data_IF_164778466890
#
_entry.id   IF_164778466890
#
_cell.length_a   1.000
_cell.length_b   1.000
_cell.length_c   1.000
_cell.angle_alpha   90.00
_cell.angle_beta   90.00
_cell.angle_gamma   90.00
#
_symmetry.space_group_name_H-M   'P 1'
#
loop_
_entity.id
_entity.type
_entity.pdbx_description
1 polymer ?
#
# COMPACT_ATOMS: atom_id res chain seq x y z
N UNK A 1 -10.50 -5.92 17.06
CA UNK A 1 -9.80 -4.88 16.15
C UNK A 1 -9.05 -3.75 17.02
N UNK A 2 -8.13 -3.52 16.37
CA UNK A 2 -6.94 -2.46 16.44
C UNK A 2 -7.77 -0.78 16.47
N UNK A 3 -7.44 0.11 17.05
CA UNK A 3 -8.02 1.40 17.07
C UNK A 3 -7.77 1.50 15.80
N UNK A 4 -6.82 1.69 15.33
CA UNK A 4 -6.96 2.45 13.90
C UNK A 4 -8.09 1.99 12.91
N UNK A 5 -8.02 0.68 12.90
CA UNK A 5 -9.22 -0.08 11.51
C UNK A 5 -10.88 0.71 11.95
N UNK A 6 -10.81 1.09 12.93
CA UNK A 6 -12.36 1.59 13.83
C UNK A 6 -11.86 3.04 12.94
N UNK A 7 -11.46 4.30 13.44
CA UNK A 7 -11.20 4.77 13.03
C UNK A 7 -11.02 5.38 11.16
N UNK A 8 -10.26 4.45 10.43
CA UNK A 8 -10.39 4.18 8.97
C UNK A 8 -11.88 4.26 8.52
N UNK A 9 -12.65 2.88 9.28
CA UNK A 9 -13.86 3.36 8.96
C UNK A 9 -15.14 3.93 8.90
N UNK A 10 -14.58 4.70 9.80
CA UNK A 10 -15.49 6.33 10.21
C UNK A 10 -15.09 7.07 9.51
N UNK A 11 -14.17 7.23 8.64
CA UNK A 11 -13.59 8.97 8.00
C UNK A 11 -14.33 8.16 6.45
N UNK A 12 -14.42 7.18 6.36
CA UNK A 12 -14.60 6.25 4.79
C UNK A 12 -15.46 6.63 4.18
N UNK A 13 -16.44 7.04 5.08
CA UNK A 13 -17.71 7.69 4.74
C UNK A 13 -17.83 8.57 3.77
N UNK A 14 -17.11 9.97 3.83
CA UNK A 14 -17.04 10.90 3.43
C UNK A 14 -16.45 10.99 2.16
N UNK A 15 -15.56 10.01 1.55
CA UNK A 15 -14.97 9.37 0.41
C UNK A 15 -15.51 8.57 -0.45
N UNK A 16 -14.86 8.97 -1.83
CA UNK A 16 -15.17 7.87 -3.08
C UNK A 16 -13.57 7.54 -3.51
N UNK A 17 -13.78 6.27 -4.24
CA UNK A 17 -12.53 5.93 -4.49
C UNK A 17 -12.82 6.49 -6.42
N UNK A 18 -11.55 6.45 -7.06
CA UNK A 18 -12.13 6.02 -8.66
C UNK A 18 -10.35 5.50 -9.33
N UNK A 19 -10.62 5.15 -10.63
CA UNK A 19 -9.40 5.07 -11.47
C UNK A 19 -9.17 5.24 -12.66
N UNK A 20 -8.66 5.99 -12.63
CA UNK A 20 -7.81 7.22 -14.04
C UNK A 20 -9.07 7.92 -14.41
N UNK A 21 -9.58 8.91 -13.07
CA UNK A 21 -10.43 9.80 -13.49
C UNK A 21 -9.80 10.94 -13.21
N UNK A 22 -8.51 11.18 -12.76
CA UNK A 22 -7.66 12.24 -12.76
C UNK A 22 -5.96 11.99 -13.04
N UNK A 23 -5.59 11.59 -13.86
CA UNK A 23 -4.05 11.41 -14.48
C UNK A 23 -3.36 12.28 -14.06
N UNK A 24 -3.62 13.91 -14.69
CA UNK A 24 -2.57 14.65 -14.40
C UNK A 24 -2.41 15.26 -13.29
N UNK A 25 -4.11 15.26 -12.54
CA UNK A 25 -4.08 15.54 -11.21
C UNK A 25 -3.54 15.10 -9.74
N UNK A 26 -3.34 13.95 -10.52
CA UNK A 26 -2.67 12.88 -9.43
C UNK A 26 -0.97 12.94 -9.57
N UNK A 27 -0.50 13.06 -10.90
CA UNK A 27 0.95 13.52 -11.27
C UNK A 27 1.26 15.06 -10.27
N UNK A 28 0.31 16.01 -10.57
CA UNK A 28 1.26 17.54 -10.31
C UNK A 28 0.71 17.42 -8.93
N UNK A 29 0.04 16.35 -8.27
CA UNK A 29 0.14 15.98 -6.63
C UNK A 29 1.38 15.60 -5.92
N UNK A 30 1.29 13.91 -6.62
CA UNK A 30 2.36 13.43 -6.04
C UNK A 30 4.05 14.45 -6.36
N UNK A 31 3.95 15.02 -7.27
CA UNK A 31 5.46 15.94 -7.66
C UNK A 31 5.49 17.13 -6.40
N UNK A 32 4.39 17.96 -6.21
CA UNK A 32 4.11 18.42 -5.03
C UNK A 32 4.16 18.39 -3.95
N UNK A 33 4.02 16.95 -3.53
CA UNK A 33 4.17 16.35 -1.85
C UNK A 33 4.63 15.31 -2.20
N UNK A 34 5.64 14.51 -2.81
CA UNK A 34 6.54 13.58 -2.73
C UNK A 34 7.98 13.91 -3.11
N UNK A 35 8.83 13.91 -2.39
CA UNK A 35 10.49 14.52 -2.93
C UNK A 35 11.34 13.75 -2.17
N UNK A 36 12.65 13.29 -2.59
CA UNK A 36 13.52 12.51 -1.87
C UNK A 36 14.11 13.56 -1.09
N UNK A 37 14.66 14.78 -1.15
CA UNK A 37 15.73 15.43 -0.40
C UNK A 37 14.68 16.93 -0.44
N UNK A 38 14.77 17.44 -1.16
CA UNK A 38 13.90 18.86 -1.22
C UNK A 38 12.63 19.34 -1.91
N UNK A 39 11.73 19.80 -1.20
CA UNK A 39 10.45 20.16 -1.93
C UNK A 39 10.68 21.04 -3.51
N UNK A 40 9.83 19.51 -4.58
CA UNK A 40 10.45 20.12 -5.95
C UNK A 40 11.23 18.68 -6.71
N UNK A 41 11.99 18.16 -6.03
CA UNK A 41 12.77 16.97 -6.23
C UNK A 41 12.43 15.87 -6.61
N UNK A 42 11.13 15.96 -6.64
CA UNK A 42 10.09 14.47 -7.16
C UNK A 42 11.15 13.73 -8.56
N UNK A 43 11.00 12.27 -7.92
CA UNK A 43 11.91 11.85 -9.11
C UNK A 43 10.75 11.24 -10.21
N UNK A 44 9.25 11.86 -9.76
CA UNK A 44 8.31 11.30 -10.81
C UNK A 44 8.14 12.95 -11.84
N UNK A 45 9.41 12.94 -13.32
CA UNK A 45 9.18 14.10 -13.68
C UNK A 45 8.30 13.95 -14.84
N UNK A 46 7.73 14.82 -15.65
CA UNK A 46 6.33 15.09 -16.59
C UNK A 46 6.67 13.94 -17.42
N UNK A 47 8.15 14.02 -18.21
CA UNK A 47 8.56 12.81 -19.01
C UNK A 47 8.09 11.43 -18.73
N UNK A 48 8.94 10.96 -17.08
CA UNK A 48 8.97 9.93 -16.84
C UNK A 48 6.66 9.86 -16.65
N UNK A 49 6.31 10.35 -16.14
CA UNK A 49 4.56 10.31 -15.75
C UNK A 49 4.09 10.53 -17.46
N UNK A 50 4.39 10.79 -18.64
CA UNK A 50 4.07 10.77 -19.78
C UNK A 50 4.36 9.16 -20.45
N UNK A 51 5.26 9.07 -19.92
CA UNK A 51 6.31 7.47 -20.33
C UNK A 51 5.48 6.44 -20.14
N UNK A 52 5.34 6.63 -18.99
CA UNK A 52 3.88 6.02 -17.91
C UNK A 52 2.61 5.50 -18.78
N UNK A 53 2.17 6.86 -19.10
CA UNK A 53 1.06 7.00 -19.92
C UNK A 53 0.46 6.17 -20.85
N UNK A 54 1.58 6.67 -21.92
CA UNK A 54 2.05 6.00 -23.00
C UNK A 54 2.20 4.36 -23.22
N UNK A 55 2.23 3.84 -22.43
CA UNK A 55 2.45 2.44 -22.06
C UNK A 55 1.33 1.88 -22.86
N UNK A 56 0.35 2.36 -22.48
CA UNK A 56 -1.02 1.82 -22.53
C UNK A 56 -1.43 1.90 -24.50
N UNK A 57 -0.55 2.80 -25.32
CA UNK A 57 -0.64 2.91 -26.34
C UNK A 57 0.07 2.21 -27.36
N UNK A 58 0.90 1.10 -26.55
CA UNK A 58 1.87 0.31 -27.27
C UNK A 58 1.11 -0.91 -27.97
N UNK A 59 1.82 -0.95 -28.69
CA UNK A 59 0.56 -2.51 -29.71
C UNK A 59 1.10 -3.71 -29.03
N UNK A 60 -0.21 -4.80 -29.56
CA UNK A 60 0.36 -5.70 -28.63
C UNK A 60 1.33 -6.55 -28.59
N UNK A 61 2.11 -6.40 -29.05
CA UNK A 61 3.04 -7.20 -29.16
C UNK A 61 3.92 -6.89 -27.94
N UNK A 62 4.32 -5.85 -27.74
CA UNK A 62 4.93 -4.79 -26.37
C UNK A 62 3.91 -4.88 -25.01
N UNK A 63 2.91 -4.92 -25.67
CA UNK A 63 1.91 -5.50 -23.99
C UNK A 63 2.13 -6.65 -23.44
N UNK A 64 2.83 -7.45 -23.21
CA UNK A 64 3.02 -8.74 -22.43
C UNK A 64 2.42 -8.50 -20.98
N UNK A 65 1.08 -9.64 -21.20
CA UNK A 65 0.65 -9.38 -19.44
C UNK A 65 -0.18 -8.44 -19.33
N UNK A 66 -0.95 -7.81 -20.53
CA UNK A 66 -1.71 -6.64 -20.52
C UNK A 66 -1.39 -5.42 -19.35
N UNK A 67 0.01 -5.33 -19.40
CA UNK A 67 0.39 -3.86 -19.09
C UNK A 67 -0.30 -2.62 -18.89
N UNK A 68 -1.03 -2.09 -17.77
CA UNK A 68 -1.72 -0.74 -17.78
C UNK A 68 -0.95 0.23 -16.40
N UNK A 69 -0.54 1.25 -16.68
CA UNK A 69 -0.44 2.05 -15.56
C UNK A 69 -1.35 3.07 -15.74
N UNK A 70 -2.35 2.92 -14.47
CA UNK A 70 -3.36 3.97 -13.86
C UNK A 70 -3.35 4.65 -12.82
N UNK A 71 -4.31 5.70 -12.98
CA UNK A 71 -3.99 6.44 -11.43
C UNK A 71 -5.37 5.80 -10.81
N UNK A 72 -5.05 6.65 -9.16
CA UNK A 72 -5.90 5.64 -7.88
C UNK A 72 -6.43 7.00 -7.66
N UNK A 73 -7.46 7.52 -7.37
CA UNK A 73 -8.11 8.61 -6.76
C UNK A 73 -8.94 8.15 -5.94
N UNK A 74 -8.63 8.72 -4.21
CA UNK A 74 -9.89 9.52 -3.60
C UNK A 74 -9.82 10.71 -3.50
N UNK A 75 -11.38 10.75 -3.74
CA UNK A 75 -12.19 11.93 -3.69
C UNK A 75 -12.76 11.86 -2.27
N UNK A 76 -12.88 13.57 -1.71
CA UNK A 76 -13.66 13.86 -0.72
C UNK A 76 -15.05 14.59 -1.54
N UNK A 77 -15.88 13.51 -0.85
CA UNK A 77 -17.37 13.47 -1.57
C UNK A 77 -18.12 14.76 -1.59
N UNK A 78 -18.32 15.37 -0.73
CA UNK A 78 -18.48 16.90 -0.42
C UNK A 78 -18.20 17.54 -1.27
N UNK A 79 -16.67 17.77 -1.13
CA UNK A 79 -16.35 18.96 -1.60
C UNK A 79 -15.62 18.68 -3.21
N UNK A 80 -15.71 17.57 -3.54
CA UNK A 80 -15.22 17.16 -4.65
C UNK A 80 -13.23 17.04 -4.73
N UNK A 81 -12.87 17.32 -3.62
CA UNK A 81 -11.48 17.54 -3.66
C UNK A 81 -10.37 16.46 -3.79
N UNK A 82 -9.52 16.14 -4.72
CA UNK A 82 -9.00 15.30 -4.57
C UNK A 82 -7.63 15.10 -3.44
N UNK A 83 -8.13 14.28 -2.34
CA UNK A 83 -7.69 14.20 -1.24
C UNK A 83 -6.29 13.12 -1.00
N UNK A 84 -6.20 11.89 -1.79
CA UNK A 84 -5.30 11.54 -2.42
C UNK A 84 -5.06 10.54 -3.41
N UNK A 85 -3.82 10.01 -3.61
CA UNK A 85 -3.69 9.07 -4.75
C UNK A 85 -2.80 8.57 -5.14
N UNK A 86 -2.22 8.03 -6.04
CA UNK A 86 -1.64 7.25 -6.28
C UNK A 86 -1.48 6.50 -7.91
N UNK A 87 0.18 6.77 -8.46
CA UNK A 87 0.35 5.91 -9.70
C UNK A 87 0.64 4.57 -9.60
N UNK A 88 0.14 3.25 -10.16
CA UNK A 88 0.76 2.39 -10.45
C UNK A 88 0.44 1.42 -11.11
N UNK A 89 0.94 0.80 -11.53
CA UNK A 89 0.28 -0.59 -12.57
C UNK A 89 0.21 -1.83 -12.53
N UNK A 90 -1.08 -2.45 -13.46
CA UNK A 90 -1.57 -3.74 -13.18
C UNK A 90 -0.29 -4.56 -14.41
N UNK A 91 -0.03 -6.20 -13.85
CA UNK A 91 0.77 -6.73 -14.72
C UNK A 91 0.03 -8.37 -14.17
N UNK A 92 -1.19 -8.94 -15.05
CA UNK A 92 -2.10 -9.72 -15.05
C UNK A 92 -2.58 -9.63 -13.52
N UNK A 93 -3.09 -10.46 -12.70
CA UNK A 93 -3.39 -10.29 -11.78
C UNK A 93 -2.73 -10.08 -10.41
N UNK A 94 -1.51 -8.72 -10.77
CA UNK A 94 -0.98 -8.42 -9.64
C UNK A 94 -0.93 -6.17 -10.00
N UNK A 95 -1.01 -6.16 -9.04
CA UNK A 95 -0.91 -4.70 -8.69
C UNK A 95 0.21 -4.13 -7.98
N UNK A 96 1.04 -3.22 -8.82
CA UNK A 96 2.14 -2.74 -8.27
C UNK A 96 1.94 -0.86 -7.89
N UNK A 97 1.78 -0.74 -6.84
CA UNK A 97 2.07 0.94 -6.49
C UNK A 97 3.76 1.52 -6.60
N UNK A 98 3.44 2.65 -7.75
CA UNK A 98 4.49 3.38 -7.68
C UNK A 98 5.15 4.13 -6.29
N UNK A 99 3.80 5.26 -6.36
CA UNK A 99 3.97 6.65 -5.47
C UNK A 99 2.83 7.39 -5.16
N UNK A 100 2.57 7.83 -4.41
CA UNK A 100 1.60 8.39 -4.22
C UNK A 100 1.20 9.57 -3.06
N UNK A 101 0.26 10.23 -3.09
CA UNK A 101 0.45 11.76 -1.94
C UNK A 101 -1.12 11.29 -1.27
N UNK A 102 -0.90 12.02 -0.27
CA UNK A 102 -1.73 11.98 0.25
C UNK A 102 -2.36 13.63 1.13
N UNK A 103 -3.03 14.82 1.39
CA UNK A 103 -3.15 16.12 1.89
C UNK A 103 -3.66 15.89 3.26
N UNK A 104 -3.01 16.07 4.09
CA UNK A 104 -2.72 15.19 5.24
C UNK A 104 -3.60 16.36 6.45
N UNK A 105 -2.99 17.48 6.25
CA UNK A 105 -3.46 18.59 7.20
C UNK A 105 -5.00 18.80 6.84
N UNK A 106 -5.22 19.17 5.85
CA UNK A 106 -6.59 19.23 5.90
C UNK A 106 -7.62 17.80 5.82
N UNK A 107 -6.75 17.01 5.39
CA UNK A 107 -7.99 15.50 5.51
C UNK A 107 -7.27 14.85 6.03
N UNK A 108 -6.95 14.14 7.77
CA UNK A 108 -6.01 13.69 7.99
C UNK A 108 -6.70 11.85 8.03
N UNK A 109 -5.84 10.96 7.54
CA UNK A 109 -6.07 9.75 7.74
C UNK A 109 -7.00 9.52 6.23
N UNK A 110 -6.68 9.99 5.07
CA UNK A 110 -6.96 10.06 3.54
C UNK A 110 -6.22 8.94 3.02
N UNK A 111 -4.86 8.83 3.34
CA UNK A 111 -3.93 8.33 2.83
C UNK A 111 -4.37 6.66 3.03
N UNK A 112 -4.50 6.42 4.87
CA UNK A 112 -5.22 5.39 5.10
C UNK A 112 -6.59 4.83 4.28
N UNK A 113 -7.18 5.63 4.35
CA UNK A 113 -8.62 5.34 3.64
C UNK A 113 -8.53 5.05 1.94
N UNK A 114 -7.42 5.77 1.52
CA UNK A 114 -7.03 5.13 -0.03
C UNK A 114 -6.95 4.21 -0.08
N UNK A 115 -5.75 3.76 0.91
CA UNK A 115 -4.88 1.99 1.19
C UNK A 115 -6.15 1.41 0.97
N UNK A 116 -6.97 1.19 2.19
CA UNK A 116 -7.70 -0.06 2.40
C UNK A 116 -9.05 0.06 1.33
N UNK A 117 -9.44 1.07 1.09
CA UNK A 117 -10.52 1.02 -0.15
C UNK A 117 -9.79 0.42 -1.45
N UNK A 118 -8.44 0.69 -1.68
CA UNK A 118 -8.16 0.36 -2.93
C UNK A 118 -7.37 -1.26 -2.68
N UNK A 119 -7.21 -1.78 -1.73
CA UNK A 119 -7.24 -3.34 -1.21
C UNK A 119 -8.11 -3.71 -1.17
N UNK A 120 -9.41 -3.10 -0.96
CA UNK A 120 -10.79 -3.82 -1.03
C UNK A 120 -11.04 -3.83 -2.45
N UNK A 121 -10.45 -2.97 -2.98
CA UNK A 121 -11.27 -3.23 -4.20
C UNK A 121 -10.25 -4.13 -5.73
N UNK A 122 -8.87 -4.13 -5.09
CA UNK A 122 -8.33 -4.97 -5.92
C UNK A 122 -8.57 -6.54 -5.41
N UNK A 123 -8.82 -6.88 -4.00
CA UNK A 123 -9.58 -8.53 -3.98
C UNK A 123 -10.63 -8.35 -4.52
N UNK A 124 -11.65 -7.14 -4.67
CA UNK A 124 -13.15 -7.74 -5.21
C UNK A 124 -13.31 -8.16 -6.82
N UNK A 125 -11.72 -6.77 -7.34
CA UNK A 125 -11.72 -7.54 -8.78
C UNK A 125 -10.42 -8.67 -8.90
N UNK A 126 -10.72 -9.41 -8.28
CA UNK A 126 -9.64 -10.51 -8.59
C UNK A 126 -8.11 -10.53 -8.48
N UNK A 127 -7.94 -9.44 -7.76
CA UNK A 127 -6.34 -9.04 -8.29
C UNK A 127 -5.76 -10.25 -6.76
N UNK A 128 -4.41 -10.98 -7.15
CA UNK A 128 -3.97 -12.07 -6.45
C UNK A 128 -2.83 -11.59 -5.49
N UNK A 129 -2.13 -10.05 -5.68
CA UNK A 129 -1.12 -9.46 -5.25
C UNK A 129 -1.32 -8.13 -5.05
N UNK A 130 -1.24 -7.60 -4.11
CA UNK A 130 -0.19 -5.87 -4.15
C UNK A 130 0.88 -5.45 -3.53
N UNK A 131 1.89 -5.28 -4.47
CA UNK A 131 3.04 -4.93 -4.43
C UNK A 131 3.33 -3.35 -4.18
N UNK A 132 3.68 -3.52 -2.58
CA UNK A 132 3.96 -2.03 -1.98
C UNK A 132 5.17 -1.50 -2.14
N UNK A 133 5.98 -2.34 -2.77
CA UNK A 133 7.85 -1.48 -3.41
C UNK A 133 8.21 -1.80 -2.62
N UNK A 134 9.25 -1.03 -2.03
CA UNK A 134 10.54 -1.03 -0.57
C UNK A 134 9.49 -1.23 0.49
N UNK A 135 10.71 -2.17 1.51
CA UNK A 135 10.01 -2.15 3.11
C UNK A 135 9.70 -1.09 3.81
N UNK A 136 9.18 -0.89 4.20
CA UNK A 136 8.76 0.70 5.08
C UNK A 136 8.08 -0.01 6.36
N UNK A 137 7.71 1.02 7.62
CA UNK A 137 7.66 0.19 8.55
C UNK A 137 5.64 0.21 9.05
N UNK A 138 5.25 1.21 8.41
CA UNK A 138 3.92 1.26 8.43
C UNK A 138 3.08 0.21 7.18
N UNK A 139 4.17 -0.33 6.44
CA UNK A 139 3.64 -1.52 5.06
C UNK A 139 3.38 -2.85 5.69
N UNK A 140 4.25 -2.64 7.46
CA UNK A 140 4.13 -3.99 7.84
C UNK A 140 3.34 -3.97 9.01
N UNK A 141 3.21 -2.89 9.84
CA UNK A 141 1.59 -2.43 10.36
C UNK A 141 0.52 -2.69 9.83
N UNK A 142 0.41 -2.35 8.01
CA UNK A 142 -0.58 -2.80 7.72
C UNK A 142 -0.81 -4.29 6.73
N UNK A 143 -0.13 -5.16 7.51
CA UNK A 143 0.00 -6.39 7.35
C UNK A 143 0.57 -6.85 5.85
N UNK A 144 1.47 -6.05 5.70
CA UNK A 144 2.41 -6.46 4.07
C UNK A 144 3.70 -7.28 4.92
N UNK A 145 4.34 -8.24 3.54
CA UNK A 145 4.90 -9.43 3.91
C UNK A 145 6.13 -8.94 2.89
N UNK A 146 7.06 -9.15 3.76
CA UNK A 146 8.09 -9.30 3.35
C UNK A 146 8.74 -10.59 2.53
N UNK A 147 8.64 -10.65 1.32
CA UNK A 147 8.75 -11.63 0.48
C UNK A 147 10.37 -11.63 -0.19
N UNK A 148 11.11 -12.95 0.11
CA UNK A 148 12.42 -13.14 -0.90
C UNK A 148 12.61 -13.27 -2.39
N UNK A 149 13.31 -12.49 -2.95
CA UNK A 149 13.04 -12.06 -4.56
C UNK A 149 13.12 -13.34 -5.43
N UNK A 150 13.49 -14.43 -4.62
CA UNK A 150 13.39 -15.68 -6.30
C UNK A 150 11.92 -15.93 -5.76
N UNK A 151 11.25 -16.52 -4.43
CA UNK A 151 9.70 -16.37 -4.20
C UNK A 151 8.73 -15.26 -5.19
N UNK A 152 9.35 -14.27 -4.99
CA UNK A 152 8.55 -13.00 -5.73
C UNK A 152 8.52 -12.96 -7.22
N UNK A 153 9.80 -13.33 -7.84
CA UNK A 153 10.23 -13.49 -9.32
C UNK A 153 9.33 -14.76 -9.99
N UNK A 154 9.50 -16.11 -9.21
CA UNK A 154 8.46 -17.11 -9.16
C UNK A 154 6.68 -16.81 -9.36
N UNK A 155 6.39 -15.79 -8.69
CA UNK A 155 5.00 -15.32 -8.39
C UNK A 155 4.58 -14.49 -9.49
N UNK A 156 5.28 -13.51 -9.57
CA UNK A 156 5.49 -12.79 -11.00
C UNK A 156 5.04 -13.49 -12.54
N UNK A 157 6.03 -14.56 -12.26
CA UNK A 157 5.84 -15.03 -13.83
C UNK A 157 4.80 -16.08 -13.89
N UNK A 158 4.25 -16.46 -12.54
CA UNK A 158 3.08 -17.34 -12.68
C UNK A 158 1.51 -16.20 -12.82
N UNK A 159 1.54 -15.14 -12.06
CA UNK A 159 0.33 -14.11 -12.64
C UNK A 159 0.06 -13.64 -13.44
N UNK A 160 1.51 -13.07 -13.94
CA UNK A 160 1.19 -12.16 -15.21
C UNK A 160 0.74 -12.68 -16.24
N UNK A 161 0.11 -13.69 -16.80
CA UNK A 161 -0.17 -14.49 -17.65
C UNK A 161 -2.44 -14.15 -17.48
N UNK A 162 -2.32 -13.70 -16.17
CA UNK A 162 -4.02 -13.83 -15.41
C UNK A 162 -4.55 -12.21 -16.12
N UNK A 163 -4.81 -12.01 -17.44
CA UNK A 163 -5.20 -10.57 -17.48
C UNK A 163 -6.66 -10.16 -16.53
N UNK A 164 -6.15 -9.20 -15.83
CA UNK A 164 -7.56 -8.55 -15.61
C UNK A 164 -7.53 -6.79 -15.51
N UNK A 165 -8.45 -6.66 -15.79
CA UNK A 165 -8.80 -4.99 -16.24
C UNK A 165 -9.18 -4.54 -14.64
N UNK A 166 -8.14 -3.37 -14.06
CA UNK A 166 -8.83 -2.55 -13.02
C UNK A 166 -10.05 -1.48 -13.80
N UNK A 167 -10.76 -1.86 -12.89
CA UNK A 167 -12.07 -0.96 -13.52
C UNK A 167 -12.27 0.08 -12.45
N UNK A 168 -12.64 1.44 -12.44
CA UNK A 168 -13.21 2.31 -11.78
C UNK A 168 -14.23 1.78 -10.88
N UNK A 169 -14.90 1.58 -9.74
CA UNK A 169 -15.51 1.01 -9.25
C UNK A 169 -17.36 2.37 -9.39
N UNK A 170 -18.30 1.87 -9.39
CA UNK A 170 -19.18 2.59 -9.70
C UNK A 170 -20.74 2.92 -8.95
N UNK A 171 -20.96 3.93 -8.61
CA UNK A 171 -22.19 4.27 -7.96
C UNK A 171 -22.29 3.91 -5.84
N UNK A 172 -22.66 2.99 -5.46
CA UNK A 172 -22.12 3.03 -3.88
C UNK A 172 -21.19 1.98 -4.00
N UNK A 173 -21.11 1.53 -4.70
CA UNK A 173 -19.28 0.93 -4.74
C UNK A 173 -17.71 1.49 -4.60
N UNK A 174 -18.29 3.05 -5.48
CA UNK A 174 -17.38 4.02 -5.27
C UNK A 174 -16.92 4.15 -3.98
N UNK A 175 -17.97 4.31 -3.32
CA UNK A 175 -18.34 4.89 -1.45
C UNK A 175 -17.06 4.18 -1.03
N UNK A 176 -16.26 4.68 -0.29
CA UNK A 176 -14.95 3.92 0.27
C UNK A 176 -15.29 3.34 1.63
N UNK A 177 -16.33 3.63 2.28
CA UNK A 177 -17.08 2.66 2.87
C UNK A 177 -17.56 1.20 2.47
N UNK A 178 -18.39 1.28 1.61
CA UNK A 178 -19.00 0.23 1.25
C UNK A 178 -17.90 -0.88 0.70
N UNK A 179 -16.59 -0.16 0.21
CA UNK A 179 -15.53 -0.69 -0.26
C UNK A 179 -14.79 -1.27 0.97
N UNK A 180 -14.82 -1.05 1.95
CA UNK A 180 -14.22 -1.53 3.28
C UNK A 180 -15.21 -2.92 3.92
N UNK A 181 -16.47 -2.78 3.66
CA UNK A 181 -17.53 -3.89 4.07
C UNK A 181 -16.88 -5.30 3.48
N UNK A 182 -16.50 -5.23 2.03
CA UNK A 182 -15.63 -6.18 1.68
C UNK A 182 -14.65 -7.01 1.85
N UNK A 183 -14.11 -6.34 2.41
CA UNK A 183 -12.81 -7.26 3.07
C UNK A 183 -12.98 -7.80 4.79
N UNK A 184 -13.82 -7.03 4.60
CA UNK A 184 -14.45 -7.11 6.82
C UNK A 184 -16.05 -7.74 6.96
N UNK A 185 -16.39 -8.99 6.56
CA UNK A 185 -17.40 -9.29 6.54
C UNK A 185 -17.91 -9.23 8.00
N UNK A 186 -18.95 -8.81 8.87
CA UNK A 186 -19.10 -8.43 10.20
C UNK A 186 -19.23 -10.12 10.90
N UNK A 187 -19.35 -11.09 10.20
CA UNK A 187 -19.39 -12.50 10.32
C UNK A 187 -17.44 -13.16 10.80
N UNK A 188 -16.80 -12.61 10.56
CA UNK A 188 -15.45 -12.92 11.41
C UNK A 188 -15.66 -12.62 12.82
N UNK A 189 -17.04 -12.13 13.36
CA UNK A 189 -17.01 -11.97 14.80
C UNK A 189 -17.94 -13.21 15.61
N UNK A 190 -18.22 -13.92 14.62
CA UNK A 190 -19.40 -15.30 14.98
C UNK A 190 -18.83 -16.43 15.35
N UNK A 191 -17.19 -16.79 14.99
CA UNK A 191 -17.39 -17.93 14.80
C UNK A 191 -15.91 -18.25 16.07
N UNK A 192 -15.41 -17.11 17.15
CA UNK A 192 -14.57 -17.20 18.02
C UNK A 192 -15.60 -17.04 19.77
N UNK A 193 -16.35 -17.32 19.73
CA UNK A 193 -17.27 -17.22 21.24
C UNK A 193 -18.23 -18.31 21.12
N UNK A 194 -18.13 -19.69 20.66
CA UNK A 194 -18.63 -20.58 21.01
C UNK A 194 -18.11 -21.83 21.06
N UNK A 195 -17.63 -22.51 22.21
CA UNK A 195 -17.06 -23.89 22.47
C UNK A 195 -15.92 -23.92 22.83
N UNK A 196 -15.70 -23.96 24.55
CA UNK A 196 -14.86 -24.63 25.24
C UNK A 196 -14.82 -24.11 26.34
N UNK A 197 -15.70 -23.98 27.56
CA UNK A 197 -15.45 -24.16 28.57
C UNK A 197 -16.14 -25.49 29.04
N UNK A 198 -15.05 -26.30 28.82
CA UNK A 198 -14.64 -27.33 30.05
C UNK A 198 -13.65 -27.21 31.25
N UNK A 199 -13.91 -27.17 32.33
CA UNK A 199 -13.41 -26.96 33.77
C UNK A 199 -12.29 -28.27 33.97
N UNK A 200 -11.63 -28.02 34.34
CA UNK A 200 -10.71 -29.18 35.50
C UNK A 200 -9.25 -28.36 35.43
N UNK A 201 -8.46 -28.07 36.30
CA UNK A 201 -8.73 -27.62 37.83
C UNK A 201 -7.31 -28.33 38.47
N UNK A 202 -6.03 -28.06 39.20
CA UNK A 202 -5.26 -28.08 39.92
C UNK A 202 -4.47 -27.27 39.90
N UNK A 203 -4.23 -26.62 41.47
CA UNK A 203 -3.10 -25.83 41.93
C UNK A 203 -1.80 -26.31 41.83
N UNK A 204 -0.93 -25.54 42.00
CA UNK A 204 0.24 -25.42 42.91
C UNK A 204 1.19 -23.96 43.02
N UNK A 205 1.16 -23.86 44.17
CA UNK A 205 2.00 -22.68 45.05
C UNK A 205 3.75 -23.05 44.97
N UNK A 206 4.28 -21.48 44.49
CA UNK A 206 5.64 -21.30 44.72
C UNK A 206 6.41 -20.02 44.61
N UNK A 207 6.89 -19.51 46.06
CA UNK A 207 7.33 -18.00 45.92
C UNK A 207 8.47 -18.25 45.53
N UNK A 208 9.08 -17.16 45.65
CA UNK A 208 10.30 -16.30 46.16
C UNK A 208 11.52 -16.22 45.12
N UNK A 209 12.21 -14.92 45.31
CA UNK A 209 13.47 -13.85 44.70
C UNK A 209 13.91 -13.16 44.14
N UNK A 210 14.28 -12.10 44.10
CA UNK A 210 14.81 -11.39 43.40
C UNK A 210 16.07 -11.47 43.30
N UNK A 211 17.35 -10.99 42.16
CA UNK A 211 18.42 -10.74 42.39
C UNK A 211 18.62 -9.96 41.43
N UNK A 212 19.47 -8.73 41.40
CA UNK A 212 20.36 -7.23 40.79
C UNK A 212 21.47 -7.97 40.53
N UNK A 213 22.08 -7.66 39.08
CA UNK A 213 23.46 -7.45 39.18
C UNK A 213 23.67 -6.41 37.85
N UNK A 214 25.02 -6.11 38.00
CA UNK A 214 25.12 -4.59 37.15
C UNK A 214 25.63 -4.65 36.11
N UNK A 215 25.53 -3.88 35.34
CA UNK A 215 26.91 -2.91 34.45
C UNK A 215 28.08 -3.16 33.83
N UNK A 216 27.86 -3.46 32.70
CA UNK A 216 29.48 -2.94 32.02
C UNK A 216 29.27 -3.58 30.29
N UNK A 217 29.42 -2.54 29.68
CA UNK A 217 30.52 -2.25 28.47
C UNK A 217 30.63 -0.65 27.84
N UNK A 218 31.34 -0.46 27.29
CA UNK A 218 32.04 0.76 27.01
C UNK A 218 31.90 0.54 25.27
N UNK A 219 31.90 2.43 24.90
CA UNK A 219 32.09 2.42 23.65
C UNK A 219 32.67 1.91 22.60
N UNK A 220 32.44 1.48 21.61
CA UNK A 220 33.37 1.41 20.09
C UNK A 220 32.85 2.48 19.36
N UNK A 221 33.91 3.08 18.85
CA UNK A 221 34.59 4.29 18.10
C UNK A 221 34.42 3.06 16.85
N UNK A 222 34.08 3.51 15.73
CA UNK A 222 34.53 2.75 14.19
C UNK A 222 34.05 4.33 12.88
N UNK A 223 35.40 4.92 12.81
CA UNK A 223 35.51 5.28 11.36
C UNK A 223 35.97 4.34 10.67
N UNK A 224 35.00 4.38 9.46
CA UNK A 224 35.22 3.64 8.67
C UNK A 224 35.46 4.98 7.23
N UNK A 225 36.16 5.75 6.59
CA UNK A 225 36.81 6.04 5.89
C UNK A 225 36.45 4.81 4.41
N UNK A 226 35.14 5.06 3.62
CA UNK A 226 36.04 4.62 2.62
C UNK A 226 35.36 5.58 0.88
N UNK A 227 35.99 5.17 -0.26
CA UNK A 227 36.42 6.07 -1.34
C UNK A 227 34.85 5.83 -1.85
N UNK A 228 34.45 6.32 -2.84
CA UNK A 228 33.70 6.07 -3.80
C UNK A 228 34.59 5.96 -5.34
N UNK A 229 33.90 4.83 -5.90
CA UNK A 229 34.71 4.44 -7.02
C UNK A 229 33.85 5.16 -8.71
N UNK A 230 34.56 5.93 -9.18
CA UNK A 230 34.62 6.69 -10.15
C UNK A 230 34.45 5.85 -11.67
N UNK A 231 33.03 6.06 -12.46
CA UNK A 231 32.52 5.46 -13.24
C UNK A 231 32.61 6.05 -14.63
N UNK A 232 33.84 5.75 -15.46
CA UNK A 232 34.58 6.23 -16.88
C UNK A 232 33.16 6.15 -17.73
N UNK A 233 33.32 7.17 -18.82
CA UNK A 233 32.24 7.07 -19.90
C UNK A 233 33.50 6.69 -20.97
N UNK A 234 32.84 5.32 -21.94
CA UNK A 234 33.83 5.19 -23.33
C UNK A 234 32.66 5.89 -24.12
N UNK A 235 33.53 6.32 -24.69
CA UNK A 235 32.44 6.80 -25.85
C UNK A 235 31.76 5.54 -27.19
#
# INVERSE_FOLDING_TARGET
MSVAHAEVRKRAKAFRLSVNEAWSEVVANIQRHTWTSAPGDCWLSDKMAQAYKDVQSLGPKWLRGGMRFLSIELWHSQTGDLVAGEIGYTCGSIYSSCTGFSIKDKYPGAGCVQLAALGAWLAKQGFQIWDLGMELDYKLELGGQVVPRVEWASTIRRLRHQELALLSPQGDAANASSLLRILLPEQALSCELSGHLDAQGTEATGSTQKAKKKKGSKPIDDQLHESAPSFALAS
#
